data_IF_028464467140
#
_entry.id   IF_028464467140
#
_cell.length_a   1.000
_cell.length_b   1.000
_cell.length_c   1.000
_cell.angle_alpha   90.00
_cell.angle_beta   90.00
_cell.angle_gamma   90.00
#
_symmetry.space_group_name_H-M   'P 1'
#
loop_
_entity.id
_entity.type
_entity.pdbx_description
1 polymer ?
#
# COMPACT_ATOMS: atom_id res chain seq x y z
N UNK A 1 10.70 6.90 14.14
CA UNK A 1 10.09 7.68 13.12
C UNK A 1 11.18 7.91 11.74
N UNK A 2 11.22 6.72 10.82
CA UNK A 2 12.43 6.63 9.77
C UNK A 2 11.77 7.32 9.15
N UNK A 3 11.61 8.40 8.48
CA UNK A 3 11.26 9.63 7.18
C UNK A 3 12.24 8.34 6.03
N UNK A 4 11.02 8.28 5.44
CA UNK A 4 11.05 7.25 4.20
C UNK A 4 12.25 7.64 3.28
N UNK A 5 12.87 7.25 2.82
CA UNK A 5 14.07 7.36 2.27
C UNK A 5 13.99 8.27 1.10
N UNK A 6 12.76 8.28 0.42
CA UNK A 6 12.54 8.09 -0.68
C UNK A 6 12.17 10.35 -0.65
N UNK A 7 12.62 10.82 -1.45
CA UNK A 7 12.77 12.62 -1.50
C UNK A 7 11.48 12.91 -2.60
N UNK A 8 10.83 13.84 -2.19
CA UNK A 8 9.86 14.57 -3.11
C UNK A 8 10.21 15.10 -3.71
N UNK A 9 10.57 15.35 -5.80
CA UNK A 9 11.01 16.74 -6.05
C UNK A 9 10.42 17.28 -6.34
N UNK A 10 8.72 16.98 -7.31
CA UNK A 10 7.61 18.10 -7.53
C UNK A 10 6.42 17.38 -6.91
N UNK A 11 5.71 18.00 -7.15
CA UNK A 11 4.13 17.79 -6.02
C UNK A 11 3.41 19.27 -7.12
N UNK A 12 2.86 18.61 -8.34
CA UNK A 12 1.75 19.46 -9.32
C UNK A 12 -0.13 19.07 -8.72
N UNK A 13 -0.80 20.47 -9.03
CA UNK A 13 -2.04 20.35 -8.86
C UNK A 13 -2.58 20.41 -10.33
N UNK A 14 -1.74 20.34 -11.45
CA UNK A 14 -2.42 20.69 -12.92
C UNK A 14 -2.43 18.89 -13.52
N UNK A 15 -3.82 18.89 -13.92
CA UNK A 15 -4.01 18.00 -14.43
C UNK A 15 -3.29 17.51 -15.55
N UNK A 16 -2.80 16.06 -15.54
CA UNK A 16 -1.72 15.67 -16.70
C UNK A 16 -2.72 14.91 -17.63
N UNK A 17 -3.41 13.79 -17.24
CA UNK A 17 -4.28 13.01 -17.69
C UNK A 17 -5.64 13.56 -17.03
N UNK A 18 -6.67 12.58 -17.99
CA UNK A 18 -8.10 12.61 -17.94
C UNK A 18 -8.42 11.73 -16.17
N UNK A 19 -7.21 11.14 -15.19
CA UNK A 19 -7.70 10.11 -14.16
C UNK A 19 -6.86 10.92 -13.08
N UNK A 20 -6.26 11.93 -12.95
CA UNK A 20 -5.22 12.77 -11.97
C UNK A 20 -5.38 13.51 -11.59
N UNK A 21 -5.96 14.45 -10.74
CA UNK A 21 -6.13 16.10 -10.67
C UNK A 21 -4.80 16.65 -9.79
N UNK A 22 -3.94 15.47 -9.33
CA UNK A 22 -2.57 16.33 -8.89
C UNK A 22 -2.11 14.78 -9.01
N UNK A 23 -0.36 15.41 -8.94
CA UNK A 23 0.51 13.56 -8.71
C UNK A 23 2.09 14.62 -7.57
N UNK A 24 2.32 13.39 -7.09
CA UNK A 24 3.41 13.70 -6.53
C UNK A 24 4.71 13.00 -7.10
N UNK A 25 5.64 13.77 -7.48
CA UNK A 25 6.88 12.95 -7.94
C UNK A 25 8.31 12.29 -6.99
N UNK A 26 8.16 11.05 -6.70
CA UNK A 26 9.20 10.79 -6.04
C UNK A 26 10.78 10.19 -6.93
N UNK A 27 12.24 10.55 -6.32
CA UNK A 27 12.75 10.34 -7.04
C UNK A 27 13.04 8.69 -5.96
N UNK A 28 12.99 7.66 -7.11
CA UNK A 28 13.63 6.15 -6.80
C UNK A 28 15.07 6.25 -5.99
N UNK A 29 15.10 6.10 -4.78
CA UNK A 29 16.85 5.63 -5.07
C UNK A 29 16.89 4.12 -5.43
N UNK A 30 18.13 3.74 -5.87
CA UNK A 30 18.50 2.14 -6.37
C UNK A 30 18.71 1.63 -5.18
N UNK A 31 17.73 1.46 -4.42
CA UNK A 31 17.67 0.62 -3.20
C UNK A 31 16.07 -0.58 -3.84
N UNK A 32 16.96 -1.66 -4.01
CA UNK A 32 16.07 -3.12 -4.43
C UNK A 32 15.37 -4.02 -3.51
N UNK A 33 15.68 -3.70 -2.18
CA UNK A 33 15.43 -4.31 -0.88
C UNK A 33 14.45 -3.64 -0.13
N UNK A 34 13.39 -3.59 0.39
CA UNK A 34 12.85 -3.31 1.22
C UNK A 34 12.24 -4.10 2.65
N UNK A 35 12.63 -3.30 4.11
CA UNK A 35 12.30 -4.11 5.19
C UNK A 35 10.25 -4.05 4.95
N UNK A 36 9.74 -4.59 6.33
CA UNK A 36 8.57 -4.65 6.61
C UNK A 36 8.09 -3.25 6.81
N UNK A 37 9.19 -2.64 7.88
CA UNK A 37 8.42 -1.27 8.21
C UNK A 37 8.61 0.04 6.50
N UNK A 38 9.66 -0.28 5.99
CA UNK A 38 9.56 0.98 4.75
C UNK A 38 8.65 0.55 3.83
N UNK A 39 7.46 -0.84 3.88
CA UNK A 39 6.90 -0.85 3.03
C UNK A 39 5.62 -0.57 3.67
N UNK A 40 5.43 -0.06 4.52
CA UNK A 40 4.43 0.29 5.99
C UNK A 40 4.44 1.62 5.20
N UNK A 41 5.53 2.17 5.77
CA UNK A 41 5.50 3.48 5.65
C UNK A 41 5.42 4.34 4.60
N UNK A 42 5.73 3.08 3.19
CA UNK A 42 5.01 3.44 1.86
C UNK A 42 3.62 3.69 1.85
N UNK A 43 3.35 2.64 2.22
CA UNK A 43 1.82 2.35 2.14
C UNK A 43 1.05 3.23 3.05
N UNK A 44 1.85 3.81 3.79
CA UNK A 44 0.90 5.19 4.79
C UNK A 44 1.01 6.50 4.03
N UNK A 45 2.18 6.65 3.45
CA UNK A 45 2.23 7.90 2.06
C UNK A 45 1.41 7.91 1.08
N UNK A 46 1.31 6.69 0.27
CA UNK A 46 -0.06 6.62 -0.53
C UNK A 46 -1.79 7.09 0.05
N UNK A 47 -2.10 6.61 1.05
CA UNK A 47 -2.64 6.76 1.90
C UNK A 47 -3.20 8.38 2.82
N UNK A 48 -2.06 9.23 3.16
CA UNK A 48 -2.18 10.37 3.07
C UNK A 48 -3.27 11.05 2.52
N UNK A 49 -3.14 11.14 1.41
CA UNK A 49 -4.05 11.86 0.28
C UNK A 49 -5.54 11.40 0.92
N UNK A 50 -5.74 10.33 0.83
CA UNK A 50 -7.24 10.23 1.56
C UNK A 50 -7.71 10.20 2.80
N UNK A 51 -6.73 10.18 3.74
CA UNK A 51 -6.60 9.92 4.93
C UNK A 51 -6.69 11.77 5.22
N UNK A 52 -5.98 12.81 4.27
CA UNK A 52 -6.34 13.98 4.57
C UNK A 52 -7.43 14.61 4.14
N UNK A 53 -8.26 13.95 2.88
CA UNK A 53 -9.29 14.43 2.80
C UNK A 53 -10.56 13.89 3.73
N UNK A 54 -10.06 13.12 4.51
CA UNK A 54 -11.40 12.73 5.24
C UNK A 54 -11.22 13.34 7.12
N UNK A 55 -10.08 13.88 7.31
CA UNK A 55 -9.89 14.51 8.47
C UNK A 55 -10.70 15.98 7.74
N UNK A 56 -9.87 16.44 7.23
CA UNK A 56 -10.09 18.10 6.16
C UNK A 56 -11.99 18.14 5.92
N UNK A 57 -11.97 17.36 5.32
CA UNK A 57 -13.87 17.60 4.74
C UNK A 57 -14.18 16.82 5.49
N UNK A 58 -14.02 15.57 5.52
CA UNK A 58 -15.06 14.85 6.44
C UNK A 58 -15.85 13.48 5.25
N UNK A 59 -15.66 13.55 4.01
CA UNK A 59 -15.77 13.21 3.38
C UNK A 59 -14.76 12.37 2.40
N UNK A 60 -14.98 11.23 1.92
CA UNK A 60 -13.81 10.56 0.87
C UNK A 60 -14.56 10.63 -0.38
N UNK A 61 -13.19 10.83 -1.31
CA UNK A 61 -13.77 10.92 -2.92
C UNK A 61 -13.15 9.63 -3.78
N UNK A 62 -13.94 9.66 -4.56
CA UNK A 62 -12.95 8.48 -5.61
C UNK A 62 -11.47 9.25 -6.02
N UNK A 63 -10.99 10.11 -5.95
CA UNK A 63 -9.70 10.16 -6.15
C UNK A 63 -8.54 9.38 -5.46
N UNK A 64 -8.86 8.75 -4.19
CA UNK A 64 -7.97 8.24 -3.85
C UNK A 64 -7.71 6.25 -4.40
N UNK A 65 -8.61 6.38 -5.75
CA UNK A 65 -8.73 4.89 -6.58
C UNK A 65 -7.51 4.30 -6.75
N UNK A 66 -6.48 4.93 -6.88
CA UNK A 66 -5.34 3.95 -7.82
C UNK A 66 -4.27 4.06 -6.66
N UNK A 67 -4.07 5.12 -5.52
CA UNK A 67 -3.54 4.57 -3.88
C UNK A 67 -3.78 3.63 -3.62
N UNK A 68 -5.31 3.18 -3.59
CA UNK A 68 -5.80 2.41 -3.17
C UNK A 68 -5.64 0.67 -3.51
N UNK A 69 -5.52 0.41 -4.85
CA UNK A 69 -4.94 -0.29 -5.96
C UNK A 69 -3.36 -0.64 -5.16
N UNK A 70 -2.51 0.49 -5.29
CA UNK A 70 -1.26 0.01 -5.23
C UNK A 70 -0.90 -0.81 -3.76
N UNK A 71 -1.47 -0.03 -2.76
CA UNK A 71 -1.50 -0.31 -1.63
C UNK A 71 -2.55 -1.93 -1.34
N UNK A 72 -3.66 -2.10 -1.60
CA UNK A 72 -3.73 -3.14 -1.77
C UNK A 72 -2.52 -4.52 -2.12
N UNK A 73 -2.55 -4.42 -3.43
CA UNK A 73 -1.47 -4.99 -3.91
C UNK A 73 0.08 -5.09 -3.29
N UNK A 74 0.58 -4.23 -2.59
CA UNK A 74 1.63 -4.38 -1.79
C UNK A 74 1.04 -5.11 -0.20
N UNK A 75 0.35 -5.11 -0.26
CA UNK A 75 -0.42 -5.73 1.13
C UNK A 75 -0.23 -7.27 1.13
N UNK A 76 -1.14 -7.43 -0.33
CA UNK A 76 -1.11 -8.90 -0.88
C UNK A 76 0.22 -9.39 -1.40
N UNK A 77 1.14 -8.55 -1.33
CA UNK A 77 2.60 -8.93 -1.79
C UNK A 77 3.68 -9.49 -0.67
N UNK A 78 3.39 -8.39 0.26
CA UNK A 78 4.30 -8.61 1.97
C UNK A 78 3.59 -10.16 2.20
N UNK A 79 2.54 -10.27 1.94
CA UNK A 79 1.65 -11.68 2.59
C UNK A 79 2.25 -12.96 2.18
N UNK A 80 1.80 -12.59 0.27
CA UNK A 80 2.08 -13.74 -0.14
C UNK A 80 3.38 -14.04 -0.58
N UNK A 81 4.09 -13.17 -1.39
CA UNK A 81 5.16 -13.36 -2.18
C UNK A 81 6.61 -13.46 -1.22
N UNK A 82 6.39 -12.49 -0.53
CA UNK A 82 7.66 -12.10 0.83
C UNK A 82 7.60 -12.51 1.89
N UNK A 83 6.51 -12.92 2.11
CA UNK A 83 6.27 -14.52 3.62
C UNK A 83 6.27 -13.43 5.13
N UNK A 84 6.17 -11.68 4.58
CA UNK A 84 6.29 -11.24 6.22
C UNK A 84 5.22 -11.18 7.21
N UNK A 85 4.02 -12.42 7.25
CA UNK A 85 3.35 -12.42 8.13
C UNK A 85 3.33 -13.47 9.35
N UNK A 86 3.38 -13.47 10.09
CA UNK A 86 3.82 -14.68 11.40
C UNK A 86 2.51 -15.40 11.04
N UNK A 87 1.54 -15.13 10.89
CA UNK A 87 0.22 -16.18 10.26
C UNK A 87 0.69 -17.22 9.45
N UNK A 88 0.79 -16.56 8.06
CA UNK A 88 1.01 -17.37 6.61
C UNK A 88 2.67 -18.18 6.77
N UNK A 89 2.97 -17.62 7.41
CA UNK A 89 4.31 -18.15 7.78
C UNK A 89 5.78 -17.33 6.28
N UNK A 90 6.86 -17.96 5.95
CA UNK A 90 7.53 -17.79 5.21
C UNK A 90 7.46 -18.67 4.06
N UNK A 91 6.31 -18.78 3.32
CA UNK A 91 6.01 -18.74 1.86
C UNK A 91 5.99 -17.89 1.10
N UNK A 92 6.41 -18.58 0.08
CA UNK A 92 6.13 -17.33 -1.61
C UNK A 92 5.39 -18.61 -2.47
N UNK A 93 4.61 -17.35 -2.56
CA UNK A 93 3.08 -18.16 -4.10
C UNK A 93 3.37 -16.87 -5.30
N UNK A 94 4.04 -17.35 -5.99
CA UNK A 94 3.90 -16.15 -6.86
C UNK A 94 2.98 -16.15 -7.97
N UNK A 95 2.89 -15.04 -8.84
CA UNK A 95 1.23 -14.79 -9.16
C UNK A 95 1.63 -15.31 -10.82
N UNK A 96 2.97 -16.12 -11.28
CA UNK A 96 3.21 -16.79 -12.16
C UNK A 96 1.89 -17.35 -13.38
N UNK A 97 1.70 -17.30 -14.41
CA UNK A 97 0.65 -17.35 -14.97
C UNK A 97 0.50 -19.04 -15.36
N UNK A 98 2.10 -20.00 -15.04
CA UNK A 98 1.62 -21.26 -15.09
C UNK A 98 0.87 -22.08 -13.90
N UNK A 99 0.19 -21.19 -12.85
CA UNK A 99 -0.69 -21.34 -11.91
C UNK A 99 -2.08 -21.15 -12.18
N UNK A 100 -2.26 -21.61 -13.05
CA UNK A 100 -3.89 -21.08 -13.27
C UNK A 100 -4.74 -21.94 -12.24
N UNK A 101 -4.06 -22.51 -11.18
CA UNK A 101 -4.90 -22.53 -10.25
C UNK A 101 -4.15 -22.41 -9.34
N UNK A 102 -5.11 -21.34 -7.87
CA UNK A 102 -4.16 -20.48 -6.62
C UNK A 102 -3.03 -22.07 -5.63
N UNK A 103 -2.24 -21.81 -5.89
CA UNK A 103 -1.01 -22.84 -5.62
C UNK A 103 -1.47 -22.79 -3.33
N UNK A 104 -2.79 -23.12 -3.17
CA UNK A 104 -2.94 -23.04 -2.09
C UNK A 104 -4.14 -23.49 -1.51
N UNK A 105 -4.48 -24.14 -0.53
CA UNK A 105 -5.76 -24.46 0.29
C UNK A 105 -6.93 -23.28 -0.11
N UNK A 106 -8.16 -23.37 -0.50
CA UNK A 106 -9.12 -22.66 0.32
C UNK A 106 -8.96 -21.81 1.79
N UNK A 107 -8.77 -22.52 2.53
CA UNK A 107 -9.03 -22.07 3.95
C UNK A 107 -7.24 -21.10 3.88
N UNK A 108 -6.56 -21.71 3.53
CA UNK A 108 -5.35 -20.48 3.17
C UNK A 108 -5.54 -19.29 2.77
N UNK A 109 -6.14 -19.43 1.36
CA UNK A 109 -7.08 -18.18 0.67
C UNK A 109 -7.71 -17.40 1.76
N UNK A 110 -8.37 -17.72 2.28
CA UNK A 110 -9.72 -16.94 3.55
C UNK A 110 -8.18 -16.26 4.59
N UNK A 111 -7.24 -17.12 4.88
CA UNK A 111 -6.06 -16.37 5.64
C UNK A 111 -5.47 -15.06 5.19
N UNK A 112 -5.08 -15.67 3.85
CA UNK A 112 -4.44 -14.43 3.56
C UNK A 112 -5.32 -13.45 3.28
N UNK A 113 -6.05 -13.66 2.83
CA UNK A 113 -7.39 -12.18 3.00
C UNK A 113 -7.84 -11.80 3.98
N UNK A 114 -7.80 -12.32 4.78
CA UNK A 114 -7.99 -11.53 6.33
C UNK A 114 -7.17 -10.66 6.36
N UNK A 115 -5.49 -11.16 6.73
CA UNK A 115 -4.24 -10.45 7.22
C UNK A 115 -4.15 -9.35 5.72
N UNK A 116 -4.45 -9.64 4.69
CA UNK A 116 -4.55 -9.04 3.86
C UNK A 116 -5.34 -7.22 4.31
N UNK A 117 -6.43 -7.65 4.12
CA UNK A 117 -7.61 -6.93 4.86
C UNK A 117 -7.07 -6.01 6.48
N UNK A 118 -6.48 -6.68 7.09
CA UNK A 118 -6.24 -6.00 8.09
C UNK A 118 -4.48 -5.45 8.40
N UNK A 119 -3.92 -5.60 7.71
CA UNK A 119 -2.83 -4.56 7.10
C UNK A 119 -2.58 -3.37 6.35
N UNK A 120 -4.01 -3.28 5.41
CA UNK A 120 -4.91 -2.08 5.02
C UNK A 120 -5.62 -1.18 5.94
N UNK A 121 -6.13 -2.25 6.96
CA UNK A 121 -6.37 -1.22 7.76
C UNK A 121 -5.69 -0.57 9.01
N UNK A 122 -4.75 -1.30 9.21
CA UNK A 122 -3.34 -1.18 10.05
C UNK A 122 -2.75 0.32 9.37
N UNK A 123 -2.54 0.44 8.40
CA UNK A 123 -2.05 1.21 7.45
C UNK A 123 -2.58 2.82 7.56
N UNK A 124 -4.36 2.26 6.82
CA UNK A 124 -5.03 3.79 6.76
C UNK A 124 -5.60 4.01 8.36
N UNK A 125 -5.20 3.47 9.55
CA UNK A 125 -5.51 3.99 10.95
C UNK A 125 -3.94 4.69 11.12
N UNK A 126 -3.13 3.91 10.77
CA UNK A 126 -1.98 5.18 11.22
C UNK A 126 -1.74 6.08 10.14
N UNK A 127 -2.19 6.30 9.14
CA UNK A 127 -2.11 7.48 7.93
C UNK A 127 -3.26 8.41 8.72
N UNK A 128 -4.08 8.50 9.03
CA UNK A 128 -5.47 8.73 10.11
C UNK A 128 -4.47 9.91 10.99
N UNK A 129 -3.93 8.54 11.64
CA UNK A 129 -3.28 9.61 13.23
C UNK A 129 -2.11 10.14 13.08
N UNK A 130 -1.16 9.72 11.69
CA UNK A 130 -0.31 10.64 11.31
C UNK A 130 -0.38 12.33 10.57
N UNK A 131 -1.80 12.17 9.91
CA UNK A 131 -2.28 13.76 9.26
C UNK A 131 -2.64 14.63 10.43
N UNK A 132 -2.82 13.86 11.98
CA UNK A 132 -3.50 14.76 12.65
C UNK A 132 -2.11 15.56 13.73
N UNK A 133 -1.05 15.23 13.48
CA UNK A 133 0.25 15.36 13.87
C UNK A 133 0.85 16.83 13.24
#
# INVERSE_FOLDING_TARGET
MSFTDESVDEVTIIPRTSAALGFAQYSPKDKKLFTTEELFDRMCMMLGGRAAENIKFGRITTGAEDDLKKVTKSAYAQVKLYGMSNVVGTLSFPTDDDFKIKPYSRKLGHIIDQVGSMYVESVSSSSEKLALL
#
